data_IF_311575422291
#
_entry.id   IF_311575422291
#
_cell.length_a   1.000
_cell.length_b   1.000
_cell.length_c   1.000
_cell.angle_alpha   90.00
_cell.angle_beta   90.00
_cell.angle_gamma   90.00
#
_symmetry.space_group_name_H-M   'P 1'
#
loop_
_entity.id
_entity.type
_entity.pdbx_description
1 polymer ?
#
# COMPACT_ATOMS: atom_id res chain seq x y z
N UNK A 1 -48.02 -43.72 25.72
CA UNK A 1 -48.13 -42.14 24.89
C UNK A 1 -47.73 -41.53 26.12
N UNK A 2 -46.73 -40.69 26.16
CA UNK A 2 -46.45 -39.80 26.55
C UNK A 2 -45.11 -39.90 26.98
N UNK A 3 -43.94 -39.56 26.12
CA UNK A 3 -42.46 -39.22 25.78
C UNK A 3 -41.97 -38.88 24.43
N UNK A 4 -43.09 -37.56 23.97
CA UNK A 4 -42.57 -37.63 22.75
C UNK A 4 -42.89 -35.91 22.25
N UNK A 5 -41.80 -35.02 23.52
CA UNK A 5 -41.92 -33.40 23.80
C UNK A 5 -40.76 -32.52 24.66
N UNK A 6 -39.53 -33.59 24.00
CA UNK A 6 -38.69 -32.46 24.62
C UNK A 6 -36.90 -32.76 23.70
N UNK A 7 -37.22 -33.31 22.53
CA UNK A 7 -36.44 -33.06 21.46
C UNK A 7 -36.42 -31.85 20.53
N UNK A 8 -36.53 -30.72 20.70
CA UNK A 8 -36.63 -29.30 20.12
C UNK A 8 -36.28 -28.45 21.00
N UNK A 9 -35.21 -28.05 21.28
CA UNK A 9 -34.63 -26.97 22.18
C UNK A 9 -32.90 -27.08 22.60
N UNK A 10 -32.21 -27.59 20.91
CA UNK A 10 -30.93 -27.39 20.96
C UNK A 10 -30.77 -26.93 19.64
N UNK A 11 -30.91 -25.68 19.26
CA UNK A 11 -30.19 -25.08 18.07
C UNK A 11 -29.15 -24.18 18.44
N UNK A 12 -28.35 -24.81 17.98
CA UNK A 12 -26.84 -23.95 18.66
C UNK A 12 -26.46 -22.60 18.10
N UNK A 13 -26.99 -21.84 18.45
CA UNK A 13 -26.80 -20.04 17.78
C UNK A 13 -25.33 -20.50 17.60
N UNK A 14 -25.30 -20.57 16.17
CA UNK A 14 -24.03 -20.10 15.53
C UNK A 14 -23.73 -18.66 15.59
N UNK A 15 -23.65 -17.93 16.62
CA UNK A 15 -23.28 -16.66 16.59
C UNK A 15 -21.89 -16.63 15.47
N UNK A 16 -22.15 -16.43 13.90
CA UNK A 16 -20.85 -16.37 13.30
C UNK A 16 -20.42 -14.71 13.59
N UNK A 17 -19.23 -14.58 14.41
CA UNK A 17 -18.65 -13.87 14.53
C UNK A 17 -18.27 -13.26 13.10
N UNK A 18 -19.02 -12.71 12.29
CA UNK A 18 -18.26 -11.97 11.06
C UNK A 18 -17.54 -10.89 11.77
N UNK A 19 -16.43 -11.04 11.90
CA UNK A 19 -14.48 -10.17 12.04
C UNK A 19 -15.49 -8.87 10.66
N UNK A 20 -16.04 -7.96 11.30
CA UNK A 20 -16.28 -6.32 10.60
C UNK A 20 -14.50 -6.34 10.09
N UNK A 21 -14.52 -6.69 8.96
CA UNK A 21 -12.80 -6.42 7.73
C UNK A 21 -13.67 -4.83 7.80
N UNK A 22 -13.11 -3.74 8.44
CA UNK A 22 -13.35 -2.31 8.14
C UNK A 22 -13.00 -2.00 6.89
N UNK A 23 -13.97 -1.50 6.05
CA UNK A 23 -13.42 -1.78 4.28
C UNK A 23 -12.79 -0.01 4.57
N UNK A 24 -11.93 -0.16 4.21
CA UNK A 24 -11.23 0.89 3.90
C UNK A 24 -11.66 1.46 2.92
N UNK A 25 -12.13 3.06 3.03
CA UNK A 25 -12.77 3.78 1.96
C UNK A 25 -11.86 5.34 2.11
N UNK A 26 -12.48 6.47 1.22
CA UNK A 26 -11.83 7.06 0.79
C UNK A 26 -12.06 8.23 2.79
N UNK A 27 -13.43 7.92 2.46
CA UNK A 27 -13.54 8.81 3.84
C UNK A 27 -13.16 8.33 5.38
N UNK A 28 -13.10 7.10 5.31
CA UNK A 28 -12.14 6.56 6.49
C UNK A 28 -10.99 7.20 6.56
N UNK A 29 -10.32 7.62 5.44
CA UNK A 29 -8.98 7.70 5.53
C UNK A 29 -8.80 9.36 5.70
N UNK A 30 -9.66 9.98 5.36
CA UNK A 30 -10.06 11.39 5.37
C UNK A 30 -10.22 12.04 6.77
N UNK A 31 -11.07 11.20 7.28
CA UNK A 31 -11.47 11.27 8.58
C UNK A 31 -10.24 10.63 9.79
N UNK A 32 -9.40 9.88 9.32
CA UNK A 32 -7.94 8.89 10.22
C UNK A 32 -7.25 10.93 9.74
N UNK A 33 -6.89 10.93 8.54
CA UNK A 33 -6.06 12.50 8.87
C UNK A 33 -6.44 13.71 9.59
N UNK A 34 -7.45 13.41 9.42
CA UNK A 34 -8.26 15.01 10.82
C UNK A 34 -8.44 15.11 12.06
N UNK A 35 -8.32 13.43 12.41
CA UNK A 35 -8.27 12.96 13.69
C UNK A 35 -7.35 13.10 14.94
N UNK A 36 -7.19 14.04 15.33
CA UNK A 36 -6.37 14.47 16.15
C UNK A 36 -6.54 13.27 17.13
N UNK A 37 -7.15 12.69 17.92
CA UNK A 37 -7.44 11.52 18.71
C UNK A 37 -6.65 10.35 18.54
N UNK A 38 -7.04 10.10 16.98
CA UNK A 38 -6.49 8.73 16.27
C UNK A 38 -5.13 8.96 15.81
N UNK A 39 -4.77 9.97 15.32
CA UNK A 39 -3.13 10.39 15.33
C UNK A 39 -2.53 10.45 16.50
N UNK A 40 -3.08 10.48 18.13
CA UNK A 40 -2.18 10.46 18.85
C UNK A 40 -2.25 9.03 19.74
N UNK A 41 -2.92 7.92 18.62
CA UNK A 41 -3.18 6.56 19.75
C UNK A 41 -2.34 5.85 18.67
N UNK A 42 -1.67 4.81 19.59
CA UNK A 42 -1.16 3.71 18.98
C UNK A 42 -1.89 3.00 18.24
N UNK A 43 -1.48 2.32 16.60
CA UNK A 43 -2.41 2.01 15.82
C UNK A 43 -2.44 0.50 16.51
N UNK A 44 -3.72 0.29 16.77
CA UNK A 44 -4.15 -1.30 17.46
C UNK A 44 -3.52 -2.17 16.42
N UNK A 45 -3.54 -2.18 14.77
CA UNK A 45 -3.13 -3.43 13.68
C UNK A 45 -1.38 -2.45 13.44
N UNK A 46 -0.69 -3.75 14.11
CA UNK A 46 0.94 -2.77 13.16
C UNK A 46 0.60 -2.54 11.99
N UNK A 47 0.92 -1.72 11.69
CA UNK A 47 1.88 -1.55 10.15
C UNK A 47 3.10 -1.35 9.88
N UNK A 48 3.45 -0.75 8.60
CA UNK A 48 5.03 -0.91 8.24
C UNK A 48 5.14 0.61 7.22
N UNK A 49 5.55 1.23 7.50
CA UNK A 49 5.86 2.16 6.49
C UNK A 49 7.15 2.17 5.79
N UNK A 50 7.30 2.18 4.78
CA UNK A 50 7.67 1.90 3.69
C UNK A 50 8.19 2.95 2.31
N UNK A 51 9.82 3.36 2.08
CA UNK A 51 9.84 4.59 1.06
C UNK A 51 10.58 3.71 -0.04
N UNK A 52 10.27 4.35 -1.00
CA UNK A 52 11.41 4.02 -1.97
C UNK A 52 11.64 5.40 -2.95
N UNK A 53 12.57 5.77 -2.98
CA UNK A 53 13.41 7.00 -3.37
C UNK A 53 14.37 6.60 -4.98
N UNK A 54 14.39 7.22 -5.84
CA UNK A 54 15.38 7.26 -6.85
C UNK A 54 16.45 8.12 -6.48
N UNK A 55 16.92 8.45 -5.65
CA UNK A 55 18.16 8.53 -5.03
C UNK A 55 19.37 8.32 -5.53
N UNK A 56 20.53 9.56 -6.08
CA UNK A 56 21.66 8.64 -6.12
C UNK A 56 22.48 8.15 -4.71
N UNK A 57 22.48 6.63 -5.28
CA UNK A 57 23.30 6.14 -3.84
C UNK A 57 24.73 6.25 -3.58
N UNK A 58 25.68 6.97 -4.62
CA UNK A 58 26.49 7.10 -4.79
C UNK A 58 27.49 8.16 -3.75
N UNK A 59 26.12 9.13 -3.23
CA UNK A 59 25.87 10.17 -2.43
C UNK A 59 26.33 9.37 -0.78
N UNK A 60 27.27 9.19 -0.36
CA UNK A 60 26.99 8.50 0.92
C UNK A 60 27.89 9.02 2.15
N UNK A 61 28.64 10.46 1.72
CA UNK A 61 29.04 11.10 2.73
C UNK A 61 29.51 12.58 2.25
N UNK A 62 29.29 13.51 3.15
CA UNK A 62 29.79 14.92 2.83
C UNK A 62 31.45 15.17 2.28
N UNK A 63 32.34 14.07 3.52
CA UNK A 63 33.63 13.85 3.37
C UNK A 63 34.06 12.86 1.91
N UNK A 64 32.86 12.65 1.71
CA UNK A 64 33.52 11.15 0.55
C UNK A 64 33.78 11.95 -0.99
N UNK A 65 34.44 11.61 -2.14
CA UNK A 65 33.86 11.61 -3.39
C UNK A 65 32.90 11.30 -4.02
N UNK A 66 31.77 12.16 -4.37
CA UNK A 66 30.35 12.09 -4.91
C UNK A 66 29.38 12.56 -4.24
N UNK A 67 29.71 13.37 -3.54
CA UNK A 67 28.27 13.80 -2.23
C UNK A 67 27.85 14.28 -2.73
N UNK A 68 27.47 15.23 -4.19
CA UNK A 68 26.80 15.92 -4.83
C UNK A 68 26.36 14.76 -6.35
N UNK A 69 26.66 13.61 -6.37
CA UNK A 69 26.01 13.06 -7.45
C UNK A 69 24.61 13.09 -7.40
N UNK A 70 24.10 13.00 -8.80
CA UNK A 70 23.12 13.09 -8.84
C UNK A 70 22.49 12.48 -10.24
N UNK A 71 22.40 11.28 -9.93
CA UNK A 71 21.55 10.87 -10.67
C UNK A 71 20.67 9.32 -10.45
N UNK A 72 19.34 10.28 -10.51
CA UNK A 72 18.18 10.06 -9.96
C UNK A 72 17.71 8.74 -10.90
N UNK A 73 19.14 8.00 -11.39
CA UNK A 73 18.21 6.57 -11.89
C UNK A 73 18.09 5.07 -11.44
N UNK A 74 18.07 5.75 -10.09
CA UNK A 74 18.93 4.28 -9.12
C UNK A 74 18.13 3.88 -8.32
N UNK A 75 17.09 4.47 -8.26
CA UNK A 75 15.66 3.92 -7.05
C UNK A 75 15.22 2.72 -7.28
N UNK A 76 14.80 2.29 -9.00
CA UNK A 76 14.27 1.51 -9.57
C UNK A 76 14.67 -0.12 -8.72
N UNK A 77 12.85 -0.72 -8.80
CA UNK A 77 13.55 -2.26 -8.21
C UNK A 77 13.67 -3.05 -9.67
N UNK A 78 13.37 -2.74 -10.69
CA UNK A 78 13.60 -3.18 -12.01
C UNK A 78 13.43 -2.65 -13.41
N UNK A 79 13.66 -3.42 -14.31
CA UNK A 79 13.45 -2.60 -15.54
C UNK A 79 12.37 -3.87 -16.29
N UNK A 80 11.10 -3.50 -16.76
CA UNK A 80 10.11 -4.53 -16.87
C UNK A 80 9.62 -4.29 -18.37
N UNK A 81 9.09 -5.32 -19.24
CA UNK A 81 8.66 -4.78 -20.42
C UNK A 81 7.34 -5.51 -20.39
N UNK A 82 6.03 -4.43 -20.43
CA UNK A 82 4.68 -4.68 -20.22
C UNK A 82 3.65 -4.09 -21.87
N UNK A 83 3.61 -5.03 -22.53
CA UNK A 83 2.56 -5.10 -24.00
C UNK A 83 3.83 -4.16 -24.68
N UNK A 84 5.09 -4.53 -25.39
CA UNK A 84 6.03 -3.70 -25.87
C UNK A 84 6.73 -2.83 -25.23
N UNK A 85 6.16 -2.18 -24.22
CA UNK A 85 6.61 -1.04 -23.43
C UNK A 85 8.04 -1.40 -22.41
N UNK A 86 9.15 -0.71 -22.71
CA UNK A 86 9.83 -0.77 -21.05
C UNK A 86 9.28 0.16 -20.43
N UNK A 87 9.20 -0.34 -18.87
CA UNK A 87 8.57 0.25 -17.58
C UNK A 87 9.66 0.16 -16.75
N UNK A 88 10.25 1.51 -16.01
CA UNK A 88 10.97 1.26 -15.19
C UNK A 88 9.67 1.00 -13.68
N UNK A 89 10.53 -0.01 -13.20
CA UNK A 89 9.36 -0.29 -11.86
C UNK A 89 10.20 0.06 -10.37
N UNK A 90 9.54 1.19 -10.35
CA UNK A 90 9.73 1.86 -9.11
C UNK A 90 9.16 1.39 -7.58
N UNK A 91 8.12 0.69 -7.43
CA UNK A 91 7.55 0.28 -6.29
C UNK A 91 6.97 -1.40 -6.48
N UNK A 92 7.13 -2.28 -5.84
CA UNK A 92 6.22 -3.49 -5.64
C UNK A 92 6.56 -4.11 -4.31
N UNK A 93 5.43 -3.93 -3.98
CA UNK A 93 4.96 -4.49 -2.77
C UNK A 93 3.53 -5.44 -2.31
N UNK A 94 3.86 -6.05 -1.56
CA UNK A 94 2.67 -7.44 -1.38
C UNK A 94 1.97 -6.46 -0.32
N UNK A 95 0.48 -6.12 -0.38
CA UNK A 95 -0.47 -5.21 -0.02
C UNK A 95 -1.30 -6.68 1.13
N UNK A 96 -2.52 -5.94 2.29
CA UNK A 96 -2.97 -4.78 1.96
C UNK A 96 -1.96 -3.62 2.08
N UNK A 97 -1.88 -2.44 1.32
CA UNK A 97 -1.58 -1.57 1.61
C UNK A 97 -2.13 -0.28 1.15
N UNK A 98 -1.41 1.05 1.17
CA UNK A 98 -1.98 1.99 1.05
C UNK A 98 -0.53 2.73 0.44
N UNK A 99 -0.67 3.97 -0.61
CA UNK A 99 -0.11 4.70 -0.84
C UNK A 99 -0.23 6.19 -0.81
N UNK A 100 0.51 6.26 0.74
CA UNK A 100 0.10 7.85 1.15
C UNK A 100 0.87 8.99 0.36
N UNK A 101 1.69 8.77 -0.33
CA UNK A 101 2.44 10.08 -0.73
C UNK A 101 3.28 9.63 -1.77
N UNK A 102 2.66 10.56 -2.82
CA UNK A 102 3.96 10.74 -3.99
C UNK A 102 4.31 11.88 -4.36
N UNK A 103 5.81 11.75 -4.73
CA UNK A 103 6.16 13.23 -4.96
C UNK A 103 7.22 13.16 -6.18
N UNK A 104 7.30 13.72 -7.24
CA UNK A 104 7.88 13.95 -7.89
C UNK A 104 8.97 15.04 -8.85
N UNK A 105 9.67 15.15 -9.33
CA UNK A 105 10.29 16.18 -9.72
C UNK A 105 10.79 15.63 -11.38
N UNK A 106 11.12 16.54 -11.70
CA UNK A 106 10.96 16.53 -13.53
C UNK A 106 11.07 17.64 -13.50
N UNK A 107 12.03 17.88 -14.99
CA UNK A 107 12.67 19.05 -15.56
C UNK A 107 11.70 19.44 -16.90
N UNK A 108 11.04 18.46 -17.69
CA UNK A 108 10.65 18.46 -18.68
C UNK A 108 9.15 18.39 -18.93
N UNK A 109 8.76 17.60 -17.67
CA UNK A 109 7.34 17.48 -17.19
C UNK A 109 6.68 16.18 -17.84
N UNK A 110 7.49 15.45 -18.78
CA UNK A 110 7.19 14.17 -19.48
C UNK A 110 7.31 12.68 -18.24
N UNK A 111 6.06 11.95 -18.71
CA UNK A 111 6.35 10.65 -18.11
C UNK A 111 5.31 10.06 -17.97
N UNK A 112 4.55 9.07 -17.86
CA UNK A 112 3.58 8.07 -17.36
C UNK A 112 3.47 7.49 -16.27
N UNK A 113 2.89 7.47 -15.48
CA UNK A 113 2.79 6.56 -14.56
C UNK A 113 1.64 5.67 -14.24
N UNK A 114 1.97 4.57 -13.91
CA UNK A 114 0.94 3.58 -14.23
C UNK A 114 0.81 2.69 -12.78
N UNK A 115 0.19 2.65 -12.51
CA UNK A 115 -0.09 1.42 -10.87
C UNK A 115 -1.17 -0.11 -11.63
N UNK A 116 -0.44 -0.78 -11.34
CA UNK A 116 -0.79 -1.82 -11.33
C UNK A 116 -1.06 -2.90 -9.96
N UNK A 117 -2.50 -3.15 -9.73
CA UNK A 117 -2.69 -3.67 -8.30
C UNK A 117 -2.96 -5.40 -8.69
N UNK A 118 -2.85 -6.04 -7.70
CA UNK A 118 -3.34 -7.43 -7.62
C UNK A 118 -2.43 -8.40 -8.26
N UNK A 119 -1.43 -7.95 -9.14
CA UNK A 119 -1.19 -9.03 -10.89
C UNK A 119 -1.77 -9.02 -11.85
N UNK A 120 -2.44 -7.66 -11.93
CA UNK A 120 -3.19 -7.16 -13.05
C UNK A 120 -2.05 -6.87 -14.15
N UNK A 121 -2.52 -7.59 -15.55
CA UNK A 121 -1.41 -7.06 -16.50
C UNK A 121 -2.04 -5.20 -17.17
N UNK A 122 -2.93 -4.95 -16.85
CA UNK A 122 -3.87 -3.22 -17.44
C UNK A 122 -3.26 -3.19 -15.98
N UNK A 123 -2.90 -1.99 -16.31
CA UNK A 123 -2.98 -0.22 -14.99
C UNK A 123 -4.15 -0.51 -14.90
N UNK A 124 -4.96 -0.29 -13.09
CA UNK A 124 -5.94 0.59 -12.79
C UNK A 124 -5.90 1.81 -12.53
N UNK A 125 -5.01 2.35 -12.86
CA UNK A 125 -4.88 3.68 -13.11
C UNK A 125 -3.74 4.03 -13.70
N UNK A 126 -3.48 5.24 -14.55
CA UNK A 126 -2.87 5.77 -15.51
C UNK A 126 -2.89 7.67 -15.38
#
# INVERSE_FOLDING_TARGET
>A
MRNLLFALLLLPLMASCVKDTAQVTLDSLLDEMISVEESARYPLVPYRCLQVSSYDRSSVSPDSPGWFANNDGYGIVCTDTVDGRVERVMFDEKGPGAITRIWITTVDKRGTWRFYFDGESTPGWI
#
